data_IF_432890833613
#
_entry.id   IF_432890833613
#
_cell.length_a   1.000
_cell.length_b   1.000
_cell.length_c   1.000
_cell.angle_alpha   90.00
_cell.angle_beta   90.00
_cell.angle_gamma   90.00
#
_symmetry.space_group_name_H-M   'P 1'
#
loop_
_entity.id
_entity.type
_entity.pdbx_description
1 polymer ?
#
# COMPACT_ATOMS: atom_id res chain seq x y z
N UNK A 1 0.23 -1.25 -2.41
CA UNK A 1 -0.40 -0.94 -0.84
C UNK A 1 0.77 -0.11 -0.60
N UNK A 2 1.32 0.73 -0.84
CA UNK A 2 1.87 1.88 -0.67
C UNK A 2 1.37 3.64 -1.52
N UNK A 3 0.17 3.42 -1.17
CA UNK A 3 -0.15 4.71 -1.87
C UNK A 3 -0.18 6.17 -0.78
N UNK A 4 1.30 6.58 -1.06
CA UNK A 4 1.20 7.84 0.00
C UNK A 4 0.29 8.97 -0.72
N UNK A 5 -0.34 8.88 -1.79
CA UNK A 5 -1.33 10.27 -1.78
C UNK A 5 -2.36 10.33 -0.84
N UNK A 6 -2.45 9.13 -0.26
CA UNK A 6 -4.20 9.06 0.60
C UNK A 6 -3.90 10.17 1.60
N UNK A 7 -2.91 10.95 2.13
CA UNK A 7 -2.14 11.85 2.87
C UNK A 7 -2.44 13.64 2.02
N UNK A 8 -2.82 13.46 1.05
CA UNK A 8 -2.66 14.57 0.07
C UNK A 8 -4.32 14.73 -0.26
N UNK A 9 -5.40 14.19 -0.27
CA UNK A 9 -6.78 14.05 -0.31
C UNK A 9 -7.52 13.92 0.97
N UNK A 10 -6.99 13.22 1.83
CA UNK A 10 -7.42 13.21 3.28
C UNK A 10 -6.78 14.28 4.93
N UNK A 11 -7.54 14.63 5.20
CA UNK A 11 -6.76 15.62 6.29
C UNK A 11 -6.30 14.42 7.59
N UNK A 12 -5.55 14.71 8.39
CA UNK A 12 -4.72 13.42 9.70
C UNK A 12 -5.73 13.62 10.66
N UNK A 13 -6.63 12.87 10.99
CA UNK A 13 -7.41 12.97 12.02
C UNK A 13 -7.19 12.50 13.59
N UNK A 14 -5.91 11.48 12.90
CA UNK A 14 -5.42 11.06 14.31
C UNK A 14 -4.11 10.33 14.04
N UNK A 15 -2.91 10.22 14.97
CA UNK A 15 -1.78 9.52 14.91
C UNK A 15 -1.86 7.86 15.05
N UNK A 16 -1.08 7.14 15.06
CA UNK A 16 -0.86 5.94 15.07
C UNK A 16 0.46 4.88 15.87
N UNK A 17 0.68 4.82 17.57
CA UNK A 17 1.50 4.36 17.28
C UNK A 17 1.77 3.25 16.98
N UNK A 18 1.10 2.44 16.56
CA UNK A 18 1.12 1.16 15.77
C UNK A 18 1.47 1.37 14.27
N UNK A 19 1.02 2.26 13.39
CA UNK A 19 1.94 2.74 12.21
C UNK A 19 3.39 3.21 12.24
N UNK A 20 3.58 3.74 13.44
CA UNK A 20 4.78 4.54 13.55
C UNK A 20 5.96 3.16 13.57
N UNK A 21 5.56 2.04 14.70
CA UNK A 21 6.68 1.18 14.72
C UNK A 21 6.53 0.13 13.45
N UNK A 22 5.35 0.04 13.00
CA UNK A 22 5.23 -0.29 11.83
C UNK A 22 6.56 0.37 10.80
N UNK A 23 5.96 1.42 10.50
CA UNK A 23 7.02 2.24 9.75
C UNK A 23 8.50 2.28 10.34
N UNK A 24 8.68 2.28 11.78
CA UNK A 24 10.20 2.09 11.83
C UNK A 24 10.62 0.96 11.40
N UNK A 25 9.88 -0.51 11.60
CA UNK A 25 10.35 -1.52 10.88
C UNK A 25 10.64 -2.02 8.99
N UNK A 26 9.43 -1.44 8.64
CA UNK A 26 9.84 -0.98 6.81
C UNK A 26 8.44 -0.33 6.89
N UNK A 27 8.65 1.05 6.13
CA UNK A 27 7.84 2.13 5.52
C UNK A 27 7.70 1.62 4.44
N UNK A 28 6.23 1.38 3.83
CA UNK A 28 5.73 0.65 2.74
C UNK A 28 5.72 1.95 1.74
N UNK A 29 5.19 3.19 2.41
CA UNK A 29 4.96 4.69 1.48
C UNK A 29 5.97 4.82 1.11
N UNK A 30 7.15 4.72 1.45
CA UNK A 30 8.59 5.01 1.05
C UNK A 30 9.71 4.00 0.17
N UNK A 31 9.60 2.55 0.62
CA UNK A 31 10.30 1.56 0.12
C UNK A 31 9.48 0.52 -0.66
N UNK A 32 10.18 -0.05 -1.32
CA UNK A 32 9.31 -1.04 -2.40
C UNK A 32 8.39 -2.26 -1.26
N UNK A 33 7.39 -2.37 -1.57
CA UNK A 33 6.98 -3.33 -0.73
C UNK A 33 7.10 -4.86 -1.19
N UNK A 34 7.72 -5.42 -2.42
CA UNK A 34 8.18 -6.20 -2.97
C UNK A 34 9.41 -6.72 -2.37
N UNK A 35 10.08 -5.86 -1.47
CA UNK A 35 11.63 -5.92 -1.21
C UNK A 35 11.33 -6.30 0.20
N UNK A 36 10.26 -6.56 0.87
CA UNK A 36 10.04 -6.07 2.40
C UNK A 36 10.63 -7.96 2.82
N UNK A 37 11.62 -8.08 3.31
CA UNK A 37 12.55 -9.60 3.16
C UNK A 37 12.11 -10.65 4.25
N UNK A 38 11.87 -10.02 5.65
CA UNK A 38 11.06 -10.62 6.13
C UNK A 38 9.57 -10.24 7.03
N UNK A 39 9.16 -10.90 7.64
CA UNK A 39 8.25 -10.14 8.88
C UNK A 39 8.80 -10.33 10.13
N UNK A 40 8.43 -8.89 11.24
CA UNK A 40 9.31 -8.72 12.17
C UNK A 40 9.08 -9.81 13.51
N UNK A 41 9.73 -10.39 13.86
CA UNK A 41 10.46 -10.95 14.75
C UNK A 41 9.51 -10.66 16.11
N UNK A 42 8.48 -11.92 16.84
CA UNK A 42 8.02 -11.11 18.24
C UNK A 42 6.92 -10.32 17.85
N UNK A 43 6.22 -9.74 17.09
CA UNK A 43 4.84 -9.94 16.52
C UNK A 43 4.30 -10.45 15.82
N UNK A 44 2.90 -10.68 15.97
CA UNK A 44 1.79 -12.05 15.35
C UNK A 44 1.82 -11.77 14.07
N UNK A 45 2.25 -11.43 13.20
CA UNK A 45 2.08 -11.20 11.35
C UNK A 45 2.72 -12.26 11.33
N UNK A 46 2.11 -13.43 11.01
CA UNK A 46 2.90 -14.83 10.59
C UNK A 46 3.25 -14.53 8.94
N UNK A 47 3.03 -13.59 8.29
CA UNK A 47 3.34 -13.43 7.03
C UNK A 47 3.56 -12.13 6.18
N UNK A 48 3.94 -11.52 5.28
CA UNK A 48 4.02 -10.54 4.57
C UNK A 48 2.63 -9.69 4.41
N UNK A 49 1.88 -10.67 4.19
CA UNK A 49 0.19 -10.37 3.53
C UNK A 49 -0.08 -9.51 4.79
N UNK A 50 0.01 -10.71 5.82
CA UNK A 50 -0.57 -10.15 7.13
C UNK A 50 -0.35 -8.98 7.65
N UNK A 51 1.65 -8.63 7.74
CA UNK A 51 1.59 -7.36 7.76
C UNK A 51 1.66 -6.32 6.84
N UNK A 52 1.70 -6.14 5.48
CA UNK A 52 1.05 -4.98 4.54
C UNK A 52 -0.58 -4.68 4.69
N UNK A 53 -1.33 -5.51 5.25
CA UNK A 53 -2.48 -5.72 5.45
C UNK A 53 -2.78 -4.91 6.81
N UNK A 54 -2.25 -4.57 7.75
CA UNK A 54 -2.00 -3.86 8.79
C UNK A 54 -1.65 -3.01 8.72
N UNK A 55 -0.81 -2.55 8.18
CA UNK A 55 -0.17 -1.53 7.82
C UNK A 55 -1.15 -0.53 6.93
N UNK A 56 -1.44 -0.95 5.82
CA UNK A 56 -2.80 -0.44 5.29
C UNK A 56 -4.11 0.08 6.01
N UNK A 57 -4.46 -0.79 6.93
CA UNK A 57 -5.40 -0.35 7.76
C UNK A 57 -5.13 0.69 9.00
N UNK A 58 -3.95 0.64 9.30
CA UNK A 58 -3.53 1.12 10.32
C UNK A 58 -3.51 3.08 9.28
N UNK A 59 -2.36 3.21 8.28
CA UNK A 59 -2.22 3.81 7.77
C UNK A 59 -3.67 4.76 7.23
N UNK A 60 -4.99 3.94 6.57
CA UNK A 60 -6.00 4.17 6.34
C UNK A 60 -6.60 5.09 7.25
N UNK A 61 -6.57 4.30 9.08
CA UNK A 61 -7.54 4.68 9.82
C UNK A 61 -6.79 5.60 10.38
N UNK A 62 -5.85 6.77 10.13
CA UNK A 62 -5.07 8.14 10.44
C UNK A 62 -5.99 9.00 9.99
N UNK A 63 -6.64 8.83 8.59
CA UNK A 63 -7.39 9.47 7.76
C UNK A 63 -9.10 9.02 8.13
N UNK A 64 -9.42 8.24 9.31
CA UNK A 64 -10.82 8.07 9.02
C UNK A 64 -11.22 6.90 8.32
N UNK A 65 -10.62 6.14 7.27
CA UNK A 65 -10.65 5.16 6.29
C UNK A 65 -10.66 4.04 6.74
N UNK A 66 -10.92 3.27 6.29
CA UNK A 66 -11.02 1.60 6.71
C UNK A 66 -11.21 0.68 5.54
N UNK A 67 -10.00 -0.47 5.80
CA UNK A 67 -10.12 -1.63 4.70
C UNK A 67 -10.50 -2.51 5.42
N UNK A 68 -11.31 -3.29 4.40
CA UNK A 68 -11.39 -4.60 4.67
C UNK A 68 -11.46 -5.27 3.31
N UNK A 69 -11.54 -6.65 3.47
CA UNK A 69 -11.37 -7.62 1.53
C UNK A 69 -12.64 -7.78 1.94
N UNK A 70 -13.52 -7.66 2.31
CA UNK A 70 -15.01 -7.46 1.82
C UNK A 70 -15.90 -6.17 1.24
N UNK A 71 -14.98 -5.69 1.96
CA UNK A 71 -15.38 -3.71 1.74
C UNK A 71 -13.91 -2.79 1.73
N UNK A 72 -13.69 -2.97 0.23
CA UNK A 72 -12.11 -2.33 0.14
C UNK A 72 -12.50 -0.74 0.05
N UNK A 73 -13.80 -0.53 -0.36
CA UNK A 73 -13.90 0.95 -0.38
C UNK A 73 -13.04 1.74 -0.66
N UNK A 74 -12.15 3.24 -0.27
CA UNK A 74 -11.22 3.79 -1.46
C UNK A 74 -9.88 3.06 -2.19
N UNK A 75 -9.84 1.71 -1.32
CA UNK A 75 -9.14 1.13 -2.29
C UNK A 75 -9.67 0.55 -3.57
N UNK A 76 -10.62 0.64 -3.84
CA UNK A 76 -10.82 -0.04 -4.96
C UNK A 76 -11.11 1.72 -6.01
N UNK A 77 -11.13 2.46 -5.72
CA UNK A 77 -11.19 3.74 -6.30
C UNK A 77 -10.27 3.56 -7.40
N UNK A 78 -10.97 4.52 -8.46
CA UNK A 78 -9.58 4.16 -10.11
C UNK A 78 -8.39 5.12 -9.87
N UNK A 79 -8.54 6.39 -8.60
CA UNK A 79 -7.86 7.27 -8.01
C UNK A 79 -6.74 6.47 -7.33
N UNK A 80 -7.04 5.61 -6.61
CA UNK A 80 -6.43 4.84 -5.78
C UNK A 80 -5.07 3.97 -6.88
N UNK A 81 -5.70 3.09 -7.65
CA UNK A 81 -4.99 2.15 -8.97
C UNK A 81 -4.18 3.01 -9.59
N UNK A 82 -5.07 4.58 -10.15
CA UNK A 82 -3.85 5.48 -10.89
C UNK A 82 -2.82 6.09 -10.07
N UNK A 83 -2.70 6.05 -8.69
CA UNK A 83 -1.41 6.22 -7.90
C UNK A 83 -0.61 5.53 -7.45
N UNK A 84 -1.14 3.57 -7.52
CA UNK A 84 0.52 2.84 -7.82
C UNK A 84 0.50 2.61 -9.04
N UNK A 85 0.18 3.43 -10.31
CA UNK A 85 0.38 3.01 -11.72
C UNK A 85 1.53 4.25 -11.41
N UNK A 86 1.43 5.26 -11.09
CA UNK A 86 2.68 6.56 -10.77
C UNK A 86 3.41 6.26 -9.89
N UNK A 87 3.51 5.39 -8.97
CA UNK A 87 4.37 4.22 -7.82
C UNK A 87 4.79 3.42 -9.12
N UNK A 88 4.56 2.85 -9.79
CA UNK A 88 5.13 1.95 -10.59
C UNK A 88 6.49 2.70 -11.96
N UNK A 89 5.69 3.79 -11.81
CA UNK A 89 6.77 4.47 -13.11
C UNK A 89 8.01 5.46 -12.02
N UNK A 90 7.26 6.03 -11.60
CA UNK A 90 8.15 7.15 -10.87
C UNK A 90 9.49 6.64 -10.13
N UNK A 91 8.89 5.44 -8.95
CA UNK A 91 9.70 5.27 -7.92
C UNK A 91 10.62 3.62 -8.31
N UNK A 92 10.19 3.20 -9.86
CA UNK A 92 9.97 1.99 -9.72
C UNK A 92 10.08 0.61 -9.24
N UNK A 93 8.90 1.07 -8.32
CA UNK A 93 8.58 0.21 -7.25
C UNK A 93 6.99 -0.89 -7.82
N UNK A 94 7.07 -1.88 -7.23
CA UNK A 94 5.95 -2.93 -7.44
C UNK A 94 5.80 -3.70 -8.87
N UNK A 95 7.53 -3.79 -9.35
CA UNK A 95 8.05 -4.59 -10.28
C UNK A 95 6.59 -5.75 -11.12
N UNK A 96 5.79 -6.02 -10.32
CA UNK A 96 4.96 -7.56 -10.67
C UNK A 96 3.70 -6.96 -11.11
N UNK A 97 2.98 -5.98 -10.26
CA UNK A 97 2.08 -5.22 -11.06
C UNK A 97 2.44 -4.44 -12.30
N UNK A 98 3.83 -3.84 -12.51
CA UNK A 98 4.02 -3.30 -13.81
C UNK A 98 3.98 -3.55 -14.93
N UNK A 99 4.91 -5.35 -14.56
CA UNK A 99 4.68 -6.20 -15.63
C UNK A 99 3.15 -6.62 -15.93
N UNK A 100 2.56 -6.51 -15.15
CA UNK A 100 0.83 -7.00 -15.16
C UNK A 100 0.21 -6.20 -16.02
N UNK A 101 0.49 -4.58 -15.78
CA UNK A 101 -0.29 -3.18 -15.96
C UNK A 101 0.47 -3.43 -17.98
N UNK A 102 1.60 -3.44 -18.00
CA UNK A 102 2.24 -3.41 -19.45
C UNK A 102 1.70 -4.41 -20.01
N UNK A 103 1.62 -5.73 -20.07
CA UNK A 103 0.98 -6.49 -20.49
C UNK A 103 -0.73 -6.37 -21.09
N UNK A 104 -1.16 -6.25 -19.70
CA UNK A 104 -2.96 -5.55 -20.19
C UNK A 104 -2.90 -3.96 -21.51
N UNK A 105 -1.83 -3.46 -21.32
CA UNK A 105 -1.84 -2.06 -22.55
C UNK A 105 -1.49 -2.96 -23.90
N UNK A 106 -0.30 -3.89 -23.86
CA UNK A 106 -0.33 -4.73 -25.31
C UNK A 106 -1.56 -5.39 -25.69
N UNK A 107 -2.14 -5.83 -24.79
CA UNK A 107 -2.97 -6.63 -25.43
C UNK A 107 -4.54 -5.35 -25.69
N UNK A 108 -4.68 -4.31 -25.07
CA UNK A 108 -5.60 -3.37 -25.77
C UNK A 108 -5.30 -2.62 -27.51
N UNK A 109 -4.20 -2.57 -27.17
CA UNK A 109 -2.82 -1.98 -28.91
C UNK A 109 -3.49 -3.00 -29.87
N UNK A 110 -3.76 -4.13 -29.96
CA UNK A 110 -4.52 -5.52 -31.21
C UNK A 110 -5.70 -5.06 -31.09
#
# INVERSE_FOLDING_TARGET
MGNAEISNEHPLLKSSTILSDFKTYYDVLVNDPEEMSCCPTGRTFSTKARFHKHYLQEYLGQFGLFYSKKNPKVVADKKYLDALKKRCESMNHLSSLKLLLDIWDSIETL
#
